data_IF_948513359804
#
_entry.id   IF_948513359804
#
_cell.length_a   1.000
_cell.length_b   1.000
_cell.length_c   1.000
_cell.angle_alpha   90.00
_cell.angle_beta   90.00
_cell.angle_gamma   90.00
#
_symmetry.space_group_name_H-M   'P 1'
#
loop_
_entity.id
_entity.type
_entity.pdbx_description
1 polymer ?
#
# COMPACT_ATOMS: atom_id res chain seq x y z
N UNK A 1 -1.96 -14.30 27.19
CA UNK A 1 -3.10 -13.29 27.09
C UNK A 1 -3.01 -12.14 25.58
N UNK A 2 -1.39 -12.02 25.15
CA UNK A 2 -1.33 -10.73 24.42
C UNK A 2 -1.73 -10.70 23.35
N UNK A 3 -1.92 -11.97 22.04
CA UNK A 3 -2.73 -12.12 20.89
C UNK A 3 -3.80 -12.00 20.64
N UNK A 4 -4.70 -12.84 21.75
CA UNK A 4 -5.97 -12.57 21.47
C UNK A 4 -6.64 -10.94 21.71
N UNK A 5 -5.67 -10.40 22.65
CA UNK A 5 -6.24 -9.28 23.08
C UNK A 5 -5.90 -8.41 21.42
N UNK A 6 -4.75 -8.70 21.08
CA UNK A 6 -4.35 -7.73 20.06
C UNK A 6 -5.64 -7.90 18.20
N UNK A 7 -5.86 -9.31 18.28
CA UNK A 7 -6.63 -9.54 17.64
C UNK A 7 -8.22 -9.21 17.82
N UNK A 8 -8.53 -9.11 18.69
CA UNK A 8 -10.21 -8.33 19.61
C UNK A 8 -9.87 -6.88 19.11
N UNK A 9 -8.86 -5.99 19.34
CA UNK A 9 -8.88 -4.65 18.91
C UNK A 9 -8.85 -4.36 17.81
N UNK A 10 -8.45 -4.95 17.11
CA UNK A 10 -8.11 -5.09 15.12
C UNK A 10 -9.48 -4.66 14.50
N UNK A 11 -10.55 -6.20 15.27
CA UNK A 11 -11.55 -6.38 14.57
C UNK A 11 -12.48 -5.21 14.77
N UNK A 12 -12.76 -4.60 16.30
CA UNK A 12 -13.72 -3.69 16.45
C UNK A 12 -12.64 -2.04 16.02
N UNK A 13 -11.80 -2.34 15.20
CA UNK A 13 -11.43 -0.65 14.91
C UNK A 13 -11.72 -0.94 13.27
N UNK A 14 -11.84 -2.43 12.83
CA UNK A 14 -12.56 -2.13 11.29
C UNK A 14 -14.18 -2.03 11.27
N UNK A 15 -14.36 -2.51 12.25
CA UNK A 15 -15.64 -2.52 12.48
C UNK A 15 -16.40 -1.15 12.79
N UNK A 16 -16.11 -0.50 13.73
CA UNK A 16 -16.24 1.15 13.46
C UNK A 16 -16.17 1.75 12.34
N UNK A 17 -15.09 1.00 11.42
CA UNK A 17 -14.88 1.79 10.15
C UNK A 17 -16.03 1.61 9.24
N UNK A 18 -16.64 0.20 9.17
CA UNK A 18 -17.54 -0.33 8.31
C UNK A 18 -18.92 0.52 8.30
N UNK A 19 -19.42 0.68 10.07
CA UNK A 19 -20.19 1.02 10.63
C UNK A 19 -20.01 2.72 10.50
N UNK A 20 -19.24 3.42 10.05
CA UNK A 20 -19.03 4.79 9.74
C UNK A 20 -18.94 5.53 10.95
N UNK A 21 -18.66 4.88 12.87
CA UNK A 21 -18.54 5.77 13.58
C UNK A 21 -17.41 6.45 13.91
N UNK A 22 -17.13 7.92 13.17
CA UNK A 22 -16.48 8.30 13.31
C UNK A 22 -15.62 9.23 14.83
N UNK A 23 -16.80 9.08 15.57
CA UNK A 23 -16.39 9.48 17.14
C UNK A 23 -15.38 8.17 17.87
N UNK A 24 -15.47 6.91 17.19
CA UNK A 24 -14.77 6.26 17.76
C UNK A 24 -13.20 6.11 17.36
N UNK A 25 -13.33 6.11 15.94
CA UNK A 25 -12.48 6.12 14.97
C UNK A 25 -11.09 7.55 15.78
N UNK A 26 -11.91 8.72 15.72
CA UNK A 26 -11.13 9.94 16.24
C UNK A 26 -10.74 9.50 17.41
N UNK A 27 -11.11 8.46 18.70
CA UNK A 27 -11.15 8.77 19.94
C UNK A 27 -9.82 7.41 19.47
N UNK A 28 -9.92 6.22 18.81
CA UNK A 28 -9.04 5.31 18.60
C UNK A 28 -7.60 5.68 18.31
N UNK A 29 -7.67 6.86 17.01
CA UNK A 29 -6.55 6.95 16.67
C UNK A 29 -5.30 8.60 17.31
N UNK A 30 -6.56 9.09 18.33
CA UNK A 30 -5.82 9.54 19.40
C UNK A 30 -5.09 9.33 20.44
N UNK A 31 -5.34 7.74 20.88
CA UNK A 31 -5.15 7.07 21.80
C UNK A 31 -3.51 5.84 21.09
N UNK A 32 -4.34 5.79 19.73
CA UNK A 32 -3.58 4.51 19.38
C UNK A 32 -1.82 4.99 18.99
N UNK A 33 -0.62 4.25 19.36
CA UNK A 33 0.62 4.78 19.11
C UNK A 33 1.00 3.53 17.78
N UNK A 34 2.35 4.49 16.87
CA UNK A 34 2.89 3.79 16.67
C UNK A 34 3.43 2.41 16.47
N UNK A 35 3.25 1.49 15.45
CA UNK A 35 3.93 0.46 15.10
C UNK A 35 5.08 -0.15 15.21
N UNK A 36 5.77 1.15 16.56
CA UNK A 36 7.47 0.94 16.57
C UNK A 36 8.05 -0.02 17.61
N UNK A 37 6.84 -0.45 18.78
CA UNK A 37 7.29 -0.96 19.79
C UNK A 37 8.12 -2.82 19.31
N UNK A 38 7.52 -3.25 18.15
CA UNK A 38 8.15 -4.62 17.58
C UNK A 38 9.60 -4.44 17.20
N UNK A 39 9.60 -3.07 16.37
CA UNK A 39 10.80 -3.50 16.08
C UNK A 39 12.12 -2.67 17.58
N UNK A 40 11.59 -1.77 18.32
CA UNK A 40 12.32 -1.16 19.58
C UNK A 40 12.14 -2.75 20.19
N UNK A 41 11.89 -3.13 20.62
CA UNK A 41 11.55 -4.13 21.75
C UNK A 41 12.63 -5.36 21.30
N UNK A 42 12.81 -6.05 19.84
CA UNK A 42 13.62 -6.45 19.33
C UNK A 42 14.99 -6.46 19.13
N UNK A 43 15.17 -4.87 19.78
CA UNK A 43 16.65 -4.62 19.61
C UNK A 43 16.47 -4.56 21.08
N UNK A 44 16.30 -4.20 21.74
CA UNK A 44 16.04 -4.16 23.60
C UNK A 44 16.34 -5.60 24.14
N UNK A 45 15.48 -6.63 23.15
CA UNK A 45 15.79 -7.85 23.93
C UNK A 45 16.87 -8.74 23.69
N UNK A 46 17.65 -8.37 23.14
CA UNK A 46 19.07 -8.87 22.51
C UNK A 46 20.11 -8.03 23.78
N UNK A 47 20.50 -7.38 24.35
CA UNK A 47 21.04 -6.75 24.88
C UNK A 47 20.83 -6.61 26.38
N UNK A 48 19.65 -7.13 27.17
CA UNK A 48 19.43 -6.76 28.29
C UNK A 48 18.73 -8.13 29.41
N UNK A 49 18.79 -8.72 29.65
CA UNK A 49 18.00 -9.90 30.52
C UNK A 49 16.82 -9.68 31.30
N UNK A 50 16.75 -8.53 31.59
CA UNK A 50 15.38 -8.19 32.35
C UNK A 50 14.09 -7.67 32.17
N UNK A 51 13.20 -9.13 31.93
CA UNK A 51 11.89 -8.63 31.84
C UNK A 51 11.09 -8.54 33.16
N UNK A 52 10.81 -7.23 33.71
CA UNK A 52 10.44 -6.54 34.78
C UNK A 52 9.98 -5.23 34.47
N UNK A 53 8.16 -5.70 34.62
CA UNK A 53 7.22 -4.57 34.46
C UNK A 53 7.29 -3.15 33.59
N UNK A 54 6.62 -3.06 32.72
CA UNK A 54 5.83 -2.07 31.92
C UNK A 54 4.10 -2.40 31.59
N UNK A 55 3.26 -1.96 32.94
CA UNK A 55 2.32 -2.38 33.48
C UNK A 55 1.30 -0.82 32.97
N UNK A 56 0.44 -0.85 31.92
CA UNK A 56 -0.80 0.07 31.83
C UNK A 56 -0.54 1.62 31.32
N UNK A 57 -0.44 1.32 29.95
CA UNK A 57 -1.74 2.13 29.28
C UNK A 57 -1.58 1.17 28.20
N UNK A 58 -3.36 1.08 28.24
CA UNK A 58 -3.51 -0.42 26.43
C UNK A 58 -3.37 0.95 25.13
N UNK A 59 -2.22 1.04 25.21
CA UNK A 59 -1.41 1.02 24.00
C UNK A 59 -1.46 0.53 22.95
N UNK A 60 -2.70 0.93 22.20
CA UNK A 60 -3.58 0.71 21.17
C UNK A 60 -2.06 0.68 19.69
N UNK A 61 -1.54 -0.64 19.60
CA UNK A 61 -0.75 -0.35 18.70
C UNK A 61 -1.59 -1.02 17.21
N UNK A 62 -1.75 0.28 16.47
CA UNK A 62 -2.54 0.09 15.50
C UNK A 62 -1.65 0.17 13.89
N UNK A 63 -1.93 -0.75 13.38
CA UNK A 63 -1.41 -0.56 12.02
C UNK A 63 -2.70 -0.57 11.03
N UNK A 64 -2.18 0.28 9.80
CA UNK A 64 -3.96 1.08 8.75
C UNK A 64 -3.39 0.17 7.68
N UNK A 65 -1.94 -0.76 7.92
CA UNK A 65 -2.31 -1.64 6.52
C UNK A 65 -2.60 -3.01 6.69
N UNK A 66 -3.06 -3.62 8.08
CA UNK A 66 -3.27 -5.00 8.03
C UNK A 66 -4.29 -5.13 7.72
N UNK A 67 -3.95 -6.26 6.95
CA UNK A 67 -5.49 -6.89 6.34
C UNK A 67 -5.87 -7.82 6.93
N UNK A 68 -7.33 -8.65 6.94
CA UNK A 68 -8.08 -9.19 7.55
C UNK A 68 -8.03 -10.22 6.45
N UNK A 69 -8.67 -11.76 6.55
CA UNK A 69 -9.34 -12.60 5.64
C UNK A 69 -9.65 -12.56 4.50
N UNK A 70 -9.81 -11.42 3.96
CA UNK A 70 -10.29 -11.23 2.70
C UNK A 70 -9.26 -10.18 2.13
N UNK A 71 -8.05 -9.39 2.48
CA UNK A 71 -7.14 -9.12 1.81
C UNK A 71 -7.88 -7.38 2.47
N UNK A 72 -8.80 -7.16 3.24
CA UNK A 72 -8.75 -6.22 3.22
C UNK A 72 -8.59 -5.48 4.22
N UNK A 73 -8.69 -3.66 4.67
CA UNK A 73 -7.41 -3.19 5.48
C UNK A 73 -7.97 -1.89 5.47
N UNK A 74 -7.83 -1.16 6.62
CA UNK A 74 -8.38 0.49 6.99
C UNK A 74 -9.41 1.31 6.02
N UNK A 75 -8.10 1.57 4.94
CA UNK A 75 -8.41 2.58 3.93
C UNK A 75 -9.14 1.86 2.93
N UNK A 76 -8.88 0.45 2.58
CA UNK A 76 -10.33 -0.42 1.65
C UNK A 76 -11.52 0.01 1.72
N UNK A 77 -11.72 -0.40 3.73
CA UNK A 77 -13.36 -0.45 4.26
C UNK A 77 -13.61 0.75 3.87
N UNK A 78 -12.95 1.84 3.89
CA UNK A 78 -13.73 3.73 4.12
C UNK A 78 -14.04 4.11 2.48
N UNK A 79 -12.83 3.30 1.45
CA UNK A 79 -13.38 3.28 0.03
C UNK A 79 -14.55 2.57 -0.03
N UNK A 80 -14.48 1.75 0.56
CA UNK A 80 -15.69 0.64 -0.61
C UNK A 80 -17.15 1.32 0.22
N UNK A 81 -16.91 2.05 1.18
CA UNK A 81 -18.05 2.60 2.06
C UNK A 81 -18.60 4.01 1.59
N UNK A 82 -17.72 4.61 0.96
CA UNK A 82 -17.37 5.91 0.56
C UNK A 82 -17.65 6.82 1.52
N UNK A 83 -16.85 6.71 1.97
CA UNK A 83 -16.38 7.79 3.36
C UNK A 83 -15.40 8.45 3.48
N UNK A 84 -15.65 10.01 2.97
CA UNK A 84 -14.46 10.71 2.87
C UNK A 84 -14.41 11.35 4.28
N UNK A 85 -14.81 11.67 5.02
CA UNK A 85 -14.41 11.85 6.57
C UNK A 85 -13.20 10.68 7.06
N UNK A 86 -13.68 9.67 7.03
CA UNK A 86 -13.30 8.35 7.43
C UNK A 86 -11.95 7.95 6.99
N UNK A 87 -11.67 8.81 5.45
CA UNK A 87 -10.18 8.67 4.84
C UNK A 87 -9.80 9.50 4.81
N UNK A 88 -10.03 10.65 5.12
CA UNK A 88 -9.16 11.80 5.84
C UNK A 88 -8.69 11.80 6.83
N UNK A 89 -9.45 10.77 7.86
CA UNK A 89 -8.82 10.78 9.35
C UNK A 89 -7.86 9.48 9.18
N UNK A 90 -7.85 8.43 8.32
CA UNK A 90 -7.04 8.01 7.97
C UNK A 90 -5.76 8.04 7.40
N UNK A 91 -5.64 9.22 6.77
CA UNK A 91 -4.74 9.90 5.55
C UNK A 91 -4.26 10.48 7.06
N UNK A 92 -5.03 11.44 7.54
CA UNK A 92 -4.03 12.60 8.40
C UNK A 92 -3.38 11.93 9.55
N UNK A 93 -3.93 10.49 9.90
CA UNK A 93 -3.25 9.15 11.06
C UNK A 93 -1.89 8.88 10.65
N UNK A 94 -2.26 8.19 8.87
CA UNK A 94 -0.67 7.86 8.05
C UNK A 94 0.20 8.79 8.28
N UNK A 95 -0.10 10.10 7.99
CA UNK A 95 0.73 11.34 7.93
C UNK A 95 1.45 11.46 9.06
N UNK A 96 0.80 11.87 10.01
CA UNK A 96 1.13 11.88 11.55
C UNK A 96 2.08 10.69 12.02
N UNK A 97 2.20 9.37 11.37
CA UNK A 97 2.88 8.91 11.99
C UNK A 97 4.11 8.37 10.95
N UNK A 98 3.98 8.78 9.76
CA UNK A 98 4.62 8.52 8.62
C UNK A 98 4.95 7.14 8.27
N UNK A 99 3.39 6.84 8.32
CA UNK A 99 2.94 5.39 7.60
C UNK A 99 2.61 5.56 6.41
N UNK A 100 3.43 4.85 6.05
CA UNK A 100 2.35 4.33 3.92
C UNK A 100 1.51 3.74 3.68
N UNK A 101 0.43 4.74 3.48
CA UNK A 101 -0.58 3.74 3.04
C UNK A 101 -0.64 2.78 1.92
N UNK A 102 -1.27 1.56 1.79
CA UNK A 102 -0.96 0.44 0.73
C UNK A 102 -2.25 1.01 0.35
N UNK A 103 -1.74 1.56 -1.35
CA UNK A 103 -3.20 1.91 -2.20
C UNK A 103 -2.72 0.97 -3.46
N UNK A 104 -1.47 0.08 -4.20
CA UNK A 104 -1.36 -0.57 -5.04
C UNK A 104 -1.42 -1.65 -4.67
N UNK A 105 -1.69 -2.67 -3.77
CA UNK A 105 -2.13 -3.81 -3.66
C UNK A 105 -3.65 -4.32 -3.61
N UNK A 106 -3.84 -5.69 -4.37
CA UNK A 106 -5.12 -6.30 -4.54
C UNK A 106 -6.06 -6.48 -3.31
N UNK A 107 -7.02 -6.39 -3.63
CA UNK A 107 -8.24 -7.59 -2.73
C UNK A 107 -8.14 -8.84 -3.07
N UNK A 108 -8.82 -10.07 -2.30
CA UNK A 108 -8.96 -11.29 -2.85
C UNK A 108 -9.32 -11.41 -3.79
N UNK A 109 -10.31 -10.32 -4.77
CA UNK A 109 -10.76 -10.27 -5.84
C UNK A 109 -9.95 -9.39 -7.35
N UNK A 110 -8.82 -9.21 -6.93
CA UNK A 110 -8.10 -8.70 -7.60
C UNK A 110 -7.84 -7.10 -8.08
N UNK A 111 -9.16 -6.46 -6.63
CA UNK A 111 -9.28 -5.18 -6.93
C UNK A 111 -7.88 -4.10 -6.02
N UNK A 112 -7.85 -2.95 -6.56
CA UNK A 112 -7.70 -1.93 -5.78
C UNK A 112 -8.00 -0.81 -5.34
N UNK A 113 -7.56 -0.50 -4.34
CA UNK A 113 -8.65 0.36 -3.68
C UNK A 113 -9.25 1.25 -4.55
N UNK A 114 -8.01 2.11 -5.35
CA UNK A 114 -8.76 3.21 -6.19
C UNK A 114 -10.16 2.42 -7.38
N UNK A 115 -9.51 1.66 -8.08
CA UNK A 115 -11.14 1.20 -8.80
C UNK A 115 -12.18 0.69 -7.57
N UNK A 116 -12.31 0.30 -6.46
CA UNK A 116 -13.66 0.66 -6.15
C UNK A 116 -13.80 1.77 -5.82
N UNK A 117 -13.45 3.06 -5.31
CA UNK A 117 -13.76 4.12 -5.31
C UNK A 117 -14.15 4.54 -7.05
N UNK A 118 -13.55 4.16 -7.53
CA UNK A 118 -14.11 4.54 -8.88
C UNK A 118 -15.52 3.65 -9.68
N UNK A 119 -15.17 2.37 -9.22
CA UNK A 119 -16.43 1.48 -9.83
C UNK A 119 -17.77 1.40 -9.43
N UNK A 120 -17.47 1.95 -7.73
CA UNK A 120 -18.29 1.65 -7.12
C UNK A 120 -19.27 2.95 -6.67
N UNK A 121 -18.66 4.34 -6.91
CA UNK A 121 -19.12 5.60 -5.78
C UNK A 121 -18.85 6.43 -7.26
N UNK A 122 -17.54 6.39 -7.73
CA UNK A 122 -17.27 7.42 -8.27
C UNK A 122 -16.96 8.91 -7.88
N UNK A 123 -16.77 9.31 -6.66
CA UNK A 123 -17.20 10.11 -5.94
C UNK A 123 -15.38 11.25 -5.89
N UNK A 124 -15.87 12.03 -6.43
CA UNK A 124 -14.63 13.13 -6.89
C UNK A 124 -13.49 13.54 -5.72
N UNK A 125 -14.48 13.53 -4.66
CA UNK A 125 -13.69 14.68 -2.97
C UNK A 125 -12.86 13.25 -2.96
N UNK A 126 -12.95 12.03 -2.70
CA UNK A 126 -12.44 11.15 -2.60
C UNK A 126 -11.50 11.24 -3.30
N UNK A 127 -11.35 10.84 -4.70
CA UNK A 127 -10.11 10.31 -6.09
C UNK A 127 -9.28 11.78 -5.84
N UNK A 128 -9.59 12.68 -5.16
CA UNK A 128 -8.65 14.31 -5.22
C UNK A 128 -8.25 13.94 -3.89
N UNK A 129 -8.54 13.66 -2.75
CA UNK A 129 -7.72 13.40 -1.65
C UNK A 129 -6.67 12.08 -2.17
N UNK A 130 -7.05 11.08 -2.81
CA UNK A 130 -6.39 10.55 -3.00
C UNK A 130 -4.96 10.54 -3.70
N UNK A 131 -5.58 11.48 -4.31
CA UNK A 131 -4.04 12.03 -5.47
C UNK A 131 -3.60 12.97 -5.04
N UNK A 132 -3.75 14.15 -4.51
CA UNK A 132 -3.22 14.89 -3.44
C UNK A 132 -1.57 13.56 -2.80
N UNK A 133 -2.63 12.82 -1.77
CA UNK A 133 -2.11 12.01 -0.88
C UNK A 133 -0.82 11.44 -1.51
N UNK A 134 -1.12 11.07 -2.80
CA UNK A 134 0.18 10.08 -3.89
C UNK A 134 1.11 11.09 -4.57
N UNK A 135 0.97 12.04 -4.91
CA UNK A 135 1.71 12.76 -5.19
C UNK A 135 2.41 13.44 -4.24
N UNK A 136 1.90 14.00 -2.85
CA UNK A 136 2.87 14.37 -1.87
C UNK A 136 3.84 12.94 -0.88
N UNK A 137 3.67 12.13 -1.76
CA UNK A 137 4.60 10.90 -1.41
C UNK A 137 4.77 9.75 -2.11
N UNK A 138 5.07 10.85 -3.24
CA UNK A 138 5.65 9.93 -4.72
C UNK A 138 4.99 8.43 -5.12
N UNK A 139 3.81 7.89 -4.63
CA UNK A 139 3.55 7.10 -4.72
C UNK A 139 3.13 6.87 -6.12
N UNK A 140 3.04 5.80 -6.80
CA UNK A 140 2.68 5.58 -8.51
C UNK A 140 1.94 4.52 -8.94
N UNK A 141 0.07 4.94 -8.66
CA UNK A 141 -0.53 4.47 -8.40
C UNK A 141 -1.22 3.23 -9.69
N UNK A 142 -1.34 1.96 -9.61
CA UNK A 142 -1.98 1.12 -10.58
C UNK A 142 -3.47 1.08 -9.89
N UNK A 143 -3.88 0.63 -11.16
CA UNK A 143 -5.37 0.67 -11.57
C UNK A 143 -6.17 -0.04 -12.63
N UNK A 144 -4.78 -0.48 -13.34
CA UNK A 144 -5.07 -2.27 -13.85
C UNK A 144 -4.90 -3.29 -13.33
N UNK A 145 -5.91 -4.09 -13.44
CA UNK A 145 -5.31 -5.69 -12.85
C UNK A 145 -4.18 -6.28 -13.43
N UNK A 146 -3.36 -6.53 -12.51
CA UNK A 146 -2.35 -7.30 -13.28
C UNK A 146 -2.47 -8.68 -14.04
N UNK A 147 -2.76 -8.27 -15.36
CA UNK A 147 -3.15 -9.71 -15.59
C UNK A 147 -1.87 -10.28 -16.22
N UNK A 148 -1.80 -11.39 -16.31
CA UNK A 148 -0.22 -12.10 -16.30
C UNK A 148 0.00 -11.86 -17.99
N UNK A 149 -1.08 -11.79 -18.48
CA UNK A 149 -0.52 -11.60 -20.53
C UNK A 149 -0.26 -10.19 -20.60
N UNK A 150 -0.66 -9.70 -19.92
CA UNK A 150 0.02 -7.78 -19.99
C UNK A 150 1.44 -7.82 -19.84
N UNK A 151 1.85 -8.42 -18.75
CA UNK A 151 3.71 -8.91 -18.39
C UNK A 151 4.35 -9.08 -19.30
N UNK A 152 3.70 -10.40 -19.98
CA UNK A 152 4.37 -10.85 -21.27
C UNK A 152 4.03 -10.11 -22.66
N UNK A 153 3.07 -9.18 -22.66
CA UNK A 153 2.96 -8.85 -24.01
C UNK A 153 4.10 -7.68 -23.56
N UNK A 154 4.33 -6.91 -22.24
CA UNK A 154 5.25 -5.82 -22.64
C UNK A 154 6.73 -6.32 -21.92
N UNK A 155 6.97 -7.07 -21.45
CA UNK A 155 8.45 -8.38 -21.68
C UNK A 155 8.83 -8.54 -23.18
N UNK A 156 7.77 -8.76 -24.29
CA UNK A 156 7.75 -9.19 -25.23
C UNK A 156 8.18 -8.22 -26.44
N UNK A 157 7.39 -7.05 -25.87
CA UNK A 157 7.94 -5.97 -27.08
C UNK A 157 9.32 -4.72 -26.43
N UNK A 158 9.80 -5.41 -25.10
CA UNK A 158 10.75 -4.68 -25.02
C UNK A 158 12.34 -5.80 -25.37
N UNK A 159 11.83 -6.56 -25.45
CA UNK A 159 12.53 -8.15 -25.98
C UNK A 159 12.54 -7.89 -27.42
N UNK A 160 11.52 -7.50 -28.43
CA UNK A 160 11.66 -7.21 -29.72
C UNK A 160 12.08 -5.63 -29.77
N UNK A 161 12.78 -4.45 -29.34
CA UNK A 161 12.75 -3.43 -29.68
C UNK A 161 14.59 -3.19 -29.28
N UNK A 162 15.25 -4.46 -28.28
CA UNK A 162 16.51 -4.74 -28.33
C UNK A 162 16.80 -5.65 -29.61
N UNK A 163 15.62 -6.45 -30.08
CA UNK A 163 16.89 -7.32 -31.02
C UNK A 163 17.21 -6.63 -32.24
N UNK A 164 16.14 -5.84 -32.22
CA UNK A 164 15.79 -4.39 -33.80
C UNK A 164 16.88 -3.24 -33.18
N UNK A 165 17.56 -2.96 -31.80
CA UNK A 165 18.71 -2.41 -31.75
C UNK A 165 19.81 -2.87 -31.48
N UNK A 166 19.93 -4.23 -31.22
CA UNK A 166 21.21 -5.32 -32.11
C UNK A 166 21.38 -5.46 -33.39
N UNK A 167 20.39 -5.85 -33.94
CA UNK A 167 19.72 -5.53 -35.52
C UNK A 167 20.98 -4.46 -36.59
N UNK A 168 20.67 -3.76 -36.36
CA UNK A 168 20.50 -2.76 -36.94
C UNK A 168 22.31 -2.32 -36.77
N UNK A 169 22.78 -2.05 -34.95
CA UNK A 169 24.33 -1.99 -35.02
C UNK A 169 25.12 -3.01 -35.71
N UNK A 170 24.35 -4.38 -35.85
CA UNK A 170 25.38 -5.46 -36.88
C UNK A 170 25.12 -5.24 -38.28
N UNK A 171 24.09 -4.28 -38.92
CA UNK A 171 23.91 -3.87 -40.16
C UNK A 171 25.44 -3.00 -40.38
N UNK A 172 25.32 -1.85 -39.35
CA UNK A 172 26.28 -0.91 -39.50
C UNK A 172 27.65 -1.26 -39.34
N UNK A 173 27.90 -2.35 -38.66
CA UNK A 173 29.23 -3.22 -38.75
C UNK A 173 29.32 -3.94 -39.80
N UNK A 174 28.67 -4.48 -40.86
CA UNK A 174 28.77 -5.33 -41.70
C UNK A 174 29.05 -4.24 -42.91
N UNK A 175 28.61 -3.75 -43.04
CA UNK A 175 28.52 -2.19 -44.07
C UNK A 175 29.35 -1.38 -43.71
N UNK A 176 30.41 -1.62 -42.72
CA UNK A 176 31.74 -1.17 -42.45
C UNK A 176 32.68 -1.95 -42.73
N UNK A 177 32.77 -3.30 -42.76
CA UNK A 177 33.58 -4.51 -42.39
C UNK A 177 33.28 -4.47 -44.69
N UNK A 178 31.98 -4.23 -45.15
CA UNK A 178 31.87 -4.60 -46.83
C UNK A 178 32.73 -3.22 -47.29
N UNK A 179 33.15 -2.25 -46.70
CA UNK A 179 33.61 -0.70 -47.33
C UNK A 179 35.09 -0.71 -47.04
N UNK A 180 35.49 -2.25 -46.15
CA UNK A 180 37.12 -2.32 -46.30
C UNK A 180 37.46 -3.36 -46.96
N UNK A 181 36.80 -4.06 -47.80
CA UNK A 181 36.87 -5.14 -49.20
C UNK A 181 37.34 -4.69 -50.40
N UNK A 182 37.33 -3.37 -50.87
CA UNK A 182 37.28 -2.35 -51.85
C UNK A 182 38.72 -1.70 -51.84
N UNK A 183 39.93 -2.02 -51.81
CA UNK A 183 40.98 -1.99 -52.24
C UNK A 183 41.85 -2.96 -52.94
#
# INVERSE_FOLDING_TARGET
MGAISSKIHKEKFNEYIINGDIEKIKLILKHAKKNQIKQTLNEINKTDGYNHSIGLVNDIVLDLNERDENGWYPFYFAADHNNTEMIKLLINYAEKHQTELILNEVDKTGRFPITVIINNHNNPEIIEIVKEYVVKNDITLRWEPINEKKEQDEISKEQEMTINEKKNELEEKLEKEKGVCNI
#
